data_IF_189473809807
#
_entry.id   IF_189473809807
#
_cell.length_a   1.000
_cell.length_b   1.000
_cell.length_c   1.000
_cell.angle_alpha   90.00
_cell.angle_beta   90.00
_cell.angle_gamma   90.00
#
_symmetry.space_group_name_H-M   'P 1'
#
loop_
_entity.id
_entity.type
_entity.pdbx_description
1 polymer ?
#
# COMPACT_ATOMS: atom_id res chain seq x y z
N UNK A 1 -29.77 58.06 3.51
CA UNK A 1 -28.29 57.61 3.47
C UNK A 1 -27.94 57.11 2.17
N UNK A 2 -26.55 58.15 1.84
CA UNK A 2 -26.06 57.79 0.72
C UNK A 2 -24.21 57.22 0.77
N UNK A 3 -24.61 55.87 1.01
CA UNK A 3 -23.27 55.22 1.03
C UNK A 3 -22.35 55.20 -0.42
N UNK A 4 -21.21 55.56 0.30
CA UNK A 4 -20.09 56.28 -1.04
C UNK A 4 -19.82 54.98 -1.88
N UNK A 5 -19.66 54.95 -3.01
CA UNK A 5 -19.01 53.53 -3.60
C UNK A 5 -18.23 52.89 -3.15
N UNK A 6 -16.90 53.48 -2.54
CA UNK A 6 -15.81 52.81 -1.67
C UNK A 6 -16.53 52.03 -0.75
N UNK A 7 -17.27 52.04 0.25
CA UNK A 7 -18.39 51.74 0.98
C UNK A 7 -18.66 50.53 0.78
N UNK A 8 -19.51 50.66 -0.21
CA UNK A 8 -20.27 49.27 -0.71
C UNK A 8 -18.98 48.43 -1.49
N UNK A 9 -17.94 49.01 -1.86
CA UNK A 9 -16.84 48.00 -2.18
C UNK A 9 -16.09 47.27 -1.18
N UNK A 10 -16.49 48.01 0.34
CA UNK A 10 -15.64 47.28 1.37
C UNK A 10 -16.31 46.05 1.77
N UNK A 11 -17.95 46.45 1.82
CA UNK A 11 -18.58 45.37 2.32
C UNK A 11 -18.88 44.37 1.04
N UNK A 12 -18.64 44.19 0.19
CA UNK A 12 -18.21 43.07 -0.89
C UNK A 12 -16.83 42.69 -0.74
N UNK A 13 -16.00 42.99 -0.46
CA UNK A 13 -13.86 42.56 0.04
C UNK A 13 -14.76 41.93 0.94
N UNK A 14 -15.32 42.58 2.23
CA UNK A 14 -15.59 41.80 3.29
C UNK A 14 -16.62 40.39 3.78
N UNK A 15 -17.56 40.26 2.53
CA UNK A 15 -18.66 39.25 2.26
C UNK A 15 -18.04 38.22 1.75
N UNK A 16 -16.92 38.28 0.72
CA UNK A 16 -16.50 37.55 -0.01
C UNK A 16 -15.51 36.62 1.00
N UNK A 17 -15.05 37.11 1.93
CA UNK A 17 -13.64 36.52 3.05
C UNK A 17 -14.41 35.45 3.73
N UNK A 18 -15.81 36.00 4.19
CA UNK A 18 -16.47 34.59 5.43
C UNK A 18 -16.94 33.58 4.38
N UNK A 19 -16.99 33.39 2.87
CA UNK A 19 -17.59 32.59 2.37
C UNK A 19 -16.51 31.00 1.99
N UNK A 20 -15.25 31.53 2.79
CA UNK A 20 -13.96 30.39 2.33
C UNK A 20 -13.37 29.42 3.20
N UNK A 21 -14.27 29.47 3.86
CA UNK A 21 -14.14 28.32 5.85
C UNK A 21 -15.49 27.81 5.66
N UNK A 22 -15.51 26.47 4.62
CA UNK A 22 -15.97 25.38 4.74
C UNK A 22 -15.27 24.78 5.50
N UNK A 23 -15.51 24.59 7.20
CA UNK A 23 -14.76 23.65 7.73
C UNK A 23 -14.71 22.40 7.17
N UNK A 24 -13.78 21.76 6.75
CA UNK A 24 -13.67 20.61 6.45
C UNK A 24 -13.50 19.37 8.04
N UNK A 25 -14.79 18.96 7.66
CA UNK A 25 -14.79 18.38 8.80
C UNK A 25 -14.16 17.07 8.08
N UNK A 26 -13.17 16.84 9.15
CA UNK A 26 -11.71 16.11 8.97
C UNK A 26 -12.32 14.42 9.41
N UNK A 27 -12.86 13.83 8.76
CA UNK A 27 -13.35 12.58 9.02
C UNK A 27 -11.74 11.93 9.38
N UNK A 28 -12.21 12.20 10.80
CA UNK A 28 -11.38 11.18 11.32
C UNK A 28 -11.93 9.79 11.26
N UNK A 29 -11.69 9.04 10.51
CA UNK A 29 -11.51 7.57 10.43
C UNK A 29 -11.04 7.32 11.99
N UNK A 30 -11.81 7.30 12.79
CA UNK A 30 -11.96 6.42 14.29
C UNK A 30 -11.50 5.14 13.50
N UNK A 31 -9.70 5.09 13.69
CA UNK A 31 -9.49 3.95 13.45
C UNK A 31 -9.88 2.88 14.14
N UNK A 32 -10.43 1.98 14.32
CA UNK A 32 -10.81 0.70 14.84
C UNK A 32 -10.30 -0.16 14.81
N UNK A 33 -9.09 -0.02 14.63
CA UNK A 33 -7.39 -0.86 14.60
C UNK A 33 -7.40 -2.08 15.99
N UNK A 34 -8.29 -2.21 16.63
CA UNK A 34 -8.16 -2.45 18.15
C UNK A 34 -9.55 -3.45 18.35
N UNK A 35 -10.67 -3.21 17.80
CA UNK A 35 -11.99 -4.17 17.90
C UNK A 35 -11.93 -5.63 17.57
N UNK A 36 -11.07 -5.57 16.84
CA UNK A 36 -11.35 -7.48 16.46
C UNK A 36 -10.05 -8.03 16.10
N UNK A 37 -10.51 -9.44 16.17
CA UNK A 37 -9.40 -10.34 16.29
C UNK A 37 -8.46 -10.49 14.58
N UNK A 38 -7.45 -10.13 14.79
CA UNK A 38 -6.58 -9.76 13.25
C UNK A 38 -6.33 -12.00 12.78
N UNK A 39 -6.80 -11.93 11.71
CA UNK A 39 -6.82 -13.39 11.21
C UNK A 39 -5.87 -12.87 9.79
N UNK A 40 -4.20 -13.35 10.02
CA UNK A 40 -3.37 -12.99 9.22
C UNK A 40 -2.83 -14.27 8.78
N UNK A 41 -2.05 -13.39 7.33
CA UNK A 41 -1.59 -14.45 6.67
C UNK A 41 -0.30 -14.19 5.39
N UNK A 42 0.77 -14.34 5.40
CA UNK A 42 2.27 -14.52 5.03
C UNK A 42 1.76 -14.72 3.52
N UNK A 43 2.37 -13.76 2.86
CA UNK A 43 2.45 -13.66 1.01
C UNK A 43 3.91 -14.14 0.84
N UNK A 44 4.86 -15.33 0.41
CA UNK A 44 5.64 -15.15 -0.05
C UNK A 44 6.15 -15.47 -1.45
N UNK A 45 7.60 -15.68 -1.73
CA UNK A 45 7.80 -15.64 -2.70
C UNK A 45 8.64 -17.05 -2.53
N UNK A 46 8.90 -17.36 -1.53
CA UNK A 46 9.61 -18.90 -1.31
C UNK A 46 8.19 -19.85 -0.77
N UNK A 47 8.08 -21.06 -1.57
CA UNK A 47 7.52 -22.02 -0.70
C UNK A 47 5.78 -22.01 -1.28
N UNK A 48 5.42 -20.75 -2.17
CA UNK A 48 4.03 -20.24 -2.11
C UNK A 48 4.29 -20.48 -4.23
N UNK A 49 3.00 -20.52 -4.27
CA UNK A 49 3.02 -19.28 -5.77
C UNK A 49 2.28 -18.58 -6.13
N UNK A 50 1.77 -17.78 -4.86
CA UNK A 50 0.05 -17.22 -4.93
C UNK A 50 0.63 -15.71 -5.79
N UNK A 51 2.09 -15.57 -5.79
CA UNK A 51 2.40 -14.00 -6.34
C UNK A 51 2.87 -13.84 -7.50
N UNK A 52 3.33 -15.21 -8.14
CA UNK A 52 3.88 -14.82 -9.36
C UNK A 52 2.74 -14.55 -10.95
N UNK A 53 2.08 -14.74 -10.73
CA UNK A 53 0.73 -14.71 -11.66
C UNK A 53 -0.36 -13.25 -11.18
N UNK A 54 -1.27 -12.83 -11.50
CA UNK A 54 -2.26 -12.22 -11.38
C UNK A 54 -3.21 -13.06 -11.36
N UNK A 55 -3.26 -14.08 -11.95
CA UNK A 55 -4.48 -15.33 -11.80
C UNK A 55 -4.23 -15.94 -10.45
N UNK A 56 -2.96 -15.79 -9.93
CA UNK A 56 -2.86 -16.61 -8.59
C UNK A 56 -3.23 -15.86 -7.55
N UNK A 57 -2.94 -14.42 -7.40
CA UNK A 57 -3.07 -13.33 -6.78
C UNK A 57 -4.65 -13.15 -6.67
N UNK A 58 -5.05 -13.30 -7.56
CA UNK A 58 -6.59 -12.98 -7.68
C UNK A 58 -7.24 -13.94 -6.89
N UNK A 59 -7.31 -15.48 -7.73
CA UNK A 59 -7.62 -16.60 -6.66
C UNK A 59 -6.97 -16.84 -5.52
N UNK A 60 -6.16 -16.92 -4.94
CA UNK A 60 -5.16 -16.70 -3.56
C UNK A 60 -6.32 -15.53 -2.26
N UNK A 61 -6.25 -14.16 -2.70
CA UNK A 61 -6.80 -13.09 -2.04
C UNK A 61 -7.99 -13.81 -2.20
N UNK A 62 -9.49 -14.26 -2.72
CA UNK A 62 -10.61 -14.62 -2.66
C UNK A 62 -10.36 -15.61 -1.96
N UNK A 63 -9.17 -16.95 -2.13
CA UNK A 63 -9.24 -17.98 -1.21
C UNK A 63 -9.11 -17.70 0.60
N UNK A 64 -8.63 -16.82 0.56
CA UNK A 64 -8.05 -16.02 1.82
C UNK A 64 -9.26 -15.16 2.36
N UNK A 65 -10.51 -14.73 1.48
CA UNK A 65 -11.32 -13.88 2.44
C UNK A 65 -12.38 -14.68 2.46
N UNK A 66 -12.51 -15.78 1.55
CA UNK A 66 -13.35 -16.79 1.84
C UNK A 66 -13.42 -17.74 2.79
N UNK A 67 -12.15 -17.87 3.65
CA UNK A 67 -11.61 -18.71 4.66
C UNK A 67 -11.74 -17.55 5.76
N UNK A 68 -11.97 -16.33 6.02
CA UNK A 68 -12.17 -15.54 7.01
C UNK A 68 -11.29 -14.91 7.40
N UNK A 69 -9.83 -14.57 6.41
CA UNK A 69 -8.72 -13.55 6.64
C UNK A 69 -9.05 -12.67 6.89
N UNK A 70 -8.35 -11.34 7.38
CA UNK A 70 -8.64 -9.60 7.23
C UNK A 70 -7.61 -9.11 7.07
N UNK A 71 -6.11 -9.83 6.92
CA UNK A 71 -4.66 -9.06 6.55
C UNK A 71 -4.08 -10.03 6.02
N UNK A 72 -3.37 -9.37 4.77
CA UNK A 72 -2.63 -10.05 4.35
C UNK A 72 -1.25 -9.02 4.50
N UNK A 73 0.11 -10.39 4.48
CA UNK A 73 1.72 -9.80 4.82
C UNK A 73 2.47 -10.18 3.28
N UNK A 74 2.28 -9.35 2.16
CA UNK A 74 3.01 -9.73 0.95
C UNK A 74 4.30 -9.12 1.55
N UNK A 75 5.14 -10.57 1.21
CA UNK A 75 7.09 -9.84 0.94
C UNK A 75 7.30 -8.80 0.05
N UNK A 76 7.78 -7.72 0.12
CA UNK A 76 7.90 -6.12 -0.51
C UNK A 76 9.98 -6.75 -0.77
N UNK A 77 10.21 -7.09 0.20
CA UNK A 77 11.94 -6.88 -0.06
C UNK A 77 12.43 -8.61 0.20
N UNK A 78 13.20 -9.40 -0.39
CA UNK A 78 13.49 -10.73 -0.25
C UNK A 78 15.18 -10.87 -0.81
N UNK A 79 16.38 -11.60 -0.54
CA UNK A 79 17.47 -11.19 -1.02
C UNK A 79 17.94 -10.58 -1.95
N UNK A 80 18.34 -9.50 -1.18
CA UNK A 80 18.13 -8.32 -1.74
C UNK A 80 17.47 -7.49 -2.86
N UNK A 81 16.55 -7.90 -3.11
CA UNK A 81 15.46 -7.30 -3.62
C UNK A 81 13.98 -6.83 -3.35
N UNK A 82 13.39 -6.10 -4.05
CA UNK A 82 12.27 -5.48 -3.97
C UNK A 82 11.33 -6.50 -5.10
N UNK A 83 10.17 -7.26 -4.44
CA UNK A 83 9.02 -7.57 -5.19
C UNK A 83 8.76 -7.00 -6.25
N UNK A 84 8.81 -5.46 -5.99
CA UNK A 84 7.59 -4.78 -6.50
C UNK A 84 8.95 -3.13 -7.67
N UNK A 85 8.32 -2.83 -8.49
CA UNK A 85 9.35 -1.97 -9.17
C UNK A 85 9.55 -0.36 -8.31
N UNK A 86 11.18 -0.52 -7.50
CA UNK A 86 11.05 0.39 -7.01
C UNK A 86 12.31 1.18 -7.45
N UNK A 87 11.80 2.47 -7.51
CA UNK A 87 13.13 3.88 -7.61
C UNK A 87 13.86 3.89 -7.05
N UNK A 88 13.45 3.75 -5.60
CA UNK A 88 14.67 3.76 -4.70
C UNK A 88 15.58 2.81 -4.89
N UNK A 89 15.24 1.84 -4.92
CA UNK A 89 16.26 0.46 -5.60
C UNK A 89 16.98 0.98 -6.70
N UNK A 90 16.56 1.43 -7.51
CA UNK A 90 17.39 2.08 -8.63
C UNK A 90 18.26 3.28 -8.20
N UNK A 91 18.05 4.30 -7.53
CA UNK A 91 18.72 5.18 -7.10
C UNK A 91 19.65 4.99 -6.42
N UNK A 92 19.98 3.92 -5.56
CA UNK A 92 21.27 3.60 -4.64
C UNK A 92 21.80 2.20 -4.94
N UNK A 93 20.96 1.38 -5.68
CA UNK A 93 22.10 0.20 -6.53
C UNK A 93 21.94 -0.44 -8.36
N UNK A 94 21.30 0.66 -8.71
CA UNK A 94 20.97 0.66 -10.08
C UNK A 94 19.86 0.11 -10.56
N UNK A 95 19.71 -0.08 -11.78
CA UNK A 95 18.53 -0.25 -12.76
C UNK A 95 18.29 -1.73 -12.79
N UNK A 96 19.21 -2.55 -12.60
CA UNK A 96 19.47 -4.41 -12.63
C UNK A 96 18.17 -4.69 -11.11
N UNK A 97 18.63 -3.44 -10.13
CA UNK A 97 17.82 -3.83 -8.91
C UNK A 97 16.67 -3.32 -8.79
N UNK A 98 15.95 -2.90 -9.78
CA UNK A 98 14.38 -2.25 -9.72
C UNK A 98 13.90 -3.32 -9.24
N UNK A 99 13.60 -4.11 -9.33
CA UNK A 99 12.48 -5.68 -9.19
C UNK A 99 13.27 -6.88 -9.13
N UNK A 100 12.77 -8.07 -8.64
CA UNK A 100 13.27 -8.99 -8.53
C UNK A 100 12.96 -9.56 -9.99
N UNK A 101 13.70 -10.49 -10.35
CA UNK A 101 14.21 -10.89 -11.67
C UNK A 101 12.76 -11.80 -12.21
N UNK A 102 12.30 -13.44 -11.22
CA UNK A 102 11.02 -13.60 -11.11
C UNK A 102 9.67 -12.65 -11.89
N UNK A 103 9.49 -12.02 -11.05
CA UNK A 103 8.30 -10.83 -11.24
C UNK A 103 8.58 -10.19 -12.50
N UNK A 104 9.91 -9.54 -12.68
CA UNK A 104 10.12 -8.69 -13.96
C UNK A 104 9.93 -9.63 -15.11
N UNK A 105 10.65 -11.05 -15.02
CA UNK A 105 10.46 -11.91 -16.17
C UNK A 105 8.60 -12.14 -16.25
N UNK A 106 7.68 -12.26 -14.97
CA UNK A 106 6.19 -12.55 -15.13
C UNK A 106 5.50 -11.18 -15.79
N UNK A 107 6.46 -10.30 -16.00
CA UNK A 107 6.00 -8.40 -16.21
C UNK A 107 4.55 -8.30 -15.03
N UNK A 108 4.99 -8.28 -14.14
CA UNK A 108 3.70 -8.15 -12.89
C UNK A 108 4.54 -7.62 -11.72
N UNK A 109 3.55 -6.59 -11.19
CA UNK A 109 3.94 -5.54 -9.85
C UNK A 109 3.03 -6.18 -9.01
N UNK A 110 3.55 -7.54 -8.07
CA UNK A 110 2.80 -8.38 -7.11
C UNK A 110 2.22 -7.13 -5.96
N UNK A 111 3.09 -6.87 -6.01
CA UNK A 111 2.35 -5.65 -4.85
C UNK A 111 1.16 -4.75 -4.69
N UNK A 112 1.37 -4.28 -6.42
CA UNK A 112 0.06 -3.24 -6.72
C UNK A 112 -1.18 -4.42 -7.05
N UNK A 113 -0.75 -5.63 -7.64
CA UNK A 113 -1.85 -6.69 -7.76
C UNK A 113 -2.56 -7.05 -6.94
N UNK A 114 -1.92 -7.26 -5.31
CA UNK A 114 -2.20 -8.23 -4.06
C UNK A 114 -3.22 -6.76 -3.48
N UNK A 115 -2.75 -5.34 -3.34
CA UNK A 115 -3.48 -4.35 -3.27
C UNK A 115 -4.75 -4.43 -4.07
N UNK A 116 -4.98 -4.32 -5.22
CA UNK A 116 -5.92 -3.95 -6.55
C UNK A 116 -7.11 -5.30 -5.39
N UNK A 117 -6.38 -6.49 -5.52
CA UNK A 117 -7.22 -7.80 -5.07
C UNK A 117 -7.47 -7.62 -3.52
N UNK A 118 -7.08 -7.54 -3.04
CA UNK A 118 -7.60 -7.22 -1.47
C UNK A 118 -8.52 -6.18 -0.96
N UNK A 119 -8.40 -5.09 -1.65
CA UNK A 119 -9.44 -3.78 -1.81
C UNK A 119 -10.68 -4.87 -2.25
N UNK A 120 -11.05 -5.54 -3.00
CA UNK A 120 -12.36 -6.17 -3.41
C UNK A 120 -12.93 -7.02 -2.38
N UNK A 121 -12.18 -7.25 -1.32
CA UNK A 121 -12.76 -8.22 -0.01
C UNK A 121 -12.35 -7.39 1.40
N UNK A 122 -12.09 -6.16 1.17
CA UNK A 122 -11.74 -5.50 2.67
C UNK A 122 -10.33 -6.21 3.55
N UNK A 123 -9.43 -6.63 2.63
CA UNK A 123 -8.31 -7.13 3.39
C UNK A 123 -7.54 -6.16 3.73
N UNK A 124 -7.26 -5.97 4.67
CA UNK A 124 -5.43 -4.95 4.71
C UNK A 124 -3.84 -5.62 4.25
N UNK A 125 -3.67 -4.66 3.45
CA UNK A 125 -2.28 -5.21 3.43
C UNK A 125 -0.98 -4.79 4.26
N UNK A 126 -0.10 -5.34 4.61
CA UNK A 126 0.68 -5.07 5.49
C UNK A 126 2.01 -5.65 4.69
N UNK A 127 2.57 -4.87 4.08
CA UNK A 127 4.35 -4.84 3.75
C UNK A 127 5.06 -5.37 4.55
N UNK A 128 5.69 -6.57 4.16
CA UNK A 128 6.68 -7.42 4.55
C UNK A 128 8.04 -7.28 4.19
N UNK A 129 9.21 -7.42 4.81
CA UNK A 129 10.79 -6.90 4.10
C UNK A 129 10.82 -8.17 5.07
N UNK A 130 11.21 -9.09 4.46
CA UNK A 130 11.68 -10.74 4.20
C UNK A 130 13.16 -10.23 5.07
N UNK A 131 13.43 -11.67 6.04
CA UNK A 131 14.81 -11.15 7.23
C UNK A 131 14.98 -9.74 7.40
N UNK A 132 14.20 -8.85 7.07
CA UNK A 132 14.10 -6.90 7.40
C UNK A 132 15.78 -6.65 6.26
N UNK A 133 16.89 -5.91 7.12
CA UNK A 133 17.89 -5.48 6.84
C UNK A 133 18.76 -6.23 7.73
N UNK A 134 18.54 -7.82 7.35
CA UNK A 134 19.76 -8.54 8.07
C UNK A 134 21.11 -8.21 7.37
N UNK A 135 22.17 -7.63 7.84
CA UNK A 135 23.55 -7.51 6.92
C UNK A 135 24.38 -8.81 7.16
N UNK A 136 24.11 -9.86 7.58
CA UNK A 136 24.81 -11.33 7.04
C UNK A 136 23.62 -12.24 6.75
N UNK A 137 23.46 -12.87 5.37
CA UNK A 137 22.80 -14.01 4.82
C UNK A 137 23.56 -15.02 4.99
N UNK A 138 23.19 -16.06 5.66
CA UNK A 138 23.76 -16.94 5.67
C UNK A 138 22.99 -18.34 4.69
N UNK A 139 22.86 -18.64 3.24
CA UNK A 139 22.34 -19.15 2.91
C UNK A 139 21.19 -20.81 3.52
N UNK A 140 22.10 -21.15 4.00
CA UNK A 140 21.57 -22.45 5.42
C UNK A 140 20.25 -22.19 6.29
N UNK A 141 20.23 -21.03 6.59
CA UNK A 141 19.36 -20.60 7.72
C UNK A 141 18.23 -20.05 7.07
N UNK A 142 18.00 -19.50 5.73
CA UNK A 142 16.63 -19.11 4.84
C UNK A 142 16.27 -20.17 4.37
N UNK A 143 16.45 -21.13 4.29
CA UNK A 143 14.99 -22.60 3.52
C UNK A 143 14.40 -23.19 5.09
N UNK A 144 12.97 -22.10 5.00
CA UNK A 144 11.83 -22.85 6.29
C UNK A 144 10.88 -23.62 5.00
#
# INVERSE_FOLDING_TARGET
>A
MNYSVATIYLLIIFGFLELGCSTIKSSTHENNWTSGEIRGVWLTNIDSEVMFTRQNIQVGIKRLADAGFNVVYPVVYNDGYTMYPSNVMVKYFGEANRQDSVFVANSIDPLAEIVREAKKYNLKVIPWFEFGFSSSYNPQIGRA
#
